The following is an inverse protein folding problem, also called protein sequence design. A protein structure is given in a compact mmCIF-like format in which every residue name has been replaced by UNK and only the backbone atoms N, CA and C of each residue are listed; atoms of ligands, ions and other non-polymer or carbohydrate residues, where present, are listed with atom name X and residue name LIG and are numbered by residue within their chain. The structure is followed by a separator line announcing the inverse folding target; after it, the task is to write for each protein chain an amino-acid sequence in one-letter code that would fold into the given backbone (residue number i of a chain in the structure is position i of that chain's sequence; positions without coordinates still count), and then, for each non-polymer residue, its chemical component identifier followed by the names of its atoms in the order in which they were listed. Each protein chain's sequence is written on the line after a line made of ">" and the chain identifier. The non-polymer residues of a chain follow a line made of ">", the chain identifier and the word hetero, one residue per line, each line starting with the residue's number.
data_IF_688804890177
#
_entry.id   IF_688804890177
#
_cell.length_a   1.000
_cell.length_b   1.000
_cell.length_c   1.000
_cell.angle_alpha   90.00
_cell.angle_beta   90.00
_cell.angle_gamma   90.00
#
_symmetry.space_group_name_H-M   'P 1'
#
loop_
_entity.id
_entity.type
_entity.pdbx_description
1 polymer ?
#
# COMPACT_ATOMS: atom_id res chain seq x y z
N UNK A 1 -12.20 -0.64 12.75
CA UNK A 1 -12.01 0.15 12.10
C UNK A 1 -12.15 0.40 10.39
N UNK A 2 -12.88 1.24 9.90
CA UNK A 2 -13.09 1.28 8.65
C UNK A 2 -12.53 1.74 7.71
N UNK A 3 -12.55 1.18 6.06
CA UNK A 3 -11.68 2.03 5.23
C UNK A 3 -12.63 2.65 4.46
N UNK A 4 -11.82 3.95 3.63
CA UNK A 4 -12.55 4.55 2.70
C UNK A 4 -12.39 3.72 1.61
N UNK A 5 -12.81 3.83 0.74
CA UNK A 5 -13.06 3.34 -0.68
C UNK A 5 -12.61 4.31 -1.39
N UNK A 6 -11.72 4.17 -2.26
CA UNK A 6 -11.86 5.08 -3.63
C UNK A 6 -12.69 5.11 -4.84
N UNK A 7 -13.31 6.12 -5.13
CA UNK A 7 -13.89 5.83 -5.88
C UNK A 7 -12.91 5.37 -7.64
N UNK A 8 -11.74 6.03 -7.42
CA UNK A 8 -11.34 5.29 -8.60
C UNK A 8 -9.91 4.61 -8.25
N UNK A 9 -9.67 3.54 -8.22
CA UNK A 9 -8.45 2.74 -7.99
C UNK A 9 -7.05 3.65 -8.31
N UNK A 10 -6.11 3.27 -7.75
CA UNK A 10 -5.05 4.58 -7.87
C UNK A 10 -3.82 3.82 -8.09
N UNK A 11 -3.53 3.69 -9.05
CA UNK A 11 -1.55 2.82 -9.59
C UNK A 11 -0.73 3.45 -8.87
N UNK A 12 -0.09 2.89 -8.27
CA UNK A 12 1.33 3.83 -7.70
C UNK A 12 2.45 3.14 -8.64
N UNK A 13 3.67 3.28 -9.29
CA UNK A 13 4.78 3.06 -9.74
C UNK A 13 5.69 2.57 -8.62
N UNK A 14 6.10 1.63 -8.45
CA UNK A 14 7.25 1.46 -7.22
C UNK A 14 8.25 0.34 -7.64
N UNK A 15 9.31 0.30 -7.85
CA UNK A 15 10.80 -0.56 -7.93
C UNK A 15 9.46 -1.79 -7.61
N UNK A 16 10.22 -3.04 -8.44
CA UNK A 16 10.20 -4.19 -8.47
C UNK A 16 10.10 -5.11 -7.01
N UNK A 17 11.06 -5.05 -6.42
CA UNK A 17 11.27 -5.37 -5.22
C UNK A 17 10.38 -4.30 -4.19
N UNK A 18 10.23 -3.20 -4.19
CA UNK A 18 8.95 -2.55 -2.97
C UNK A 18 7.77 -3.02 -2.97
N UNK A 19 7.54 -3.45 -4.83
CA UNK A 19 6.27 -4.01 -4.72
C UNK A 19 5.98 -5.64 -4.19
N UNK A 20 7.17 -6.60 -4.59
CA UNK A 20 6.83 -7.35 -3.32
C UNK A 20 6.44 -7.23 -2.33
N UNK A 21 7.53 -6.49 -1.55
CA UNK A 21 7.51 -6.34 0.02
C UNK A 21 6.29 -6.04 0.38
N UNK A 22 5.66 -5.00 -0.42
CA UNK A 22 3.91 -4.66 -0.39
C UNK A 22 3.13 -5.65 -0.49
N UNK A 23 3.40 -6.35 -1.18
CA UNK A 23 2.49 -7.24 -2.23
C UNK A 23 2.32 -8.25 -0.79
N UNK A 24 3.80 -8.76 -0.03
CA UNK A 24 3.61 -9.96 0.77
C UNK A 24 2.96 -8.97 1.85
N UNK A 25 3.18 -8.06 2.05
CA UNK A 25 2.62 -7.43 3.90
C UNK A 25 0.91 -6.96 3.37
N UNK A 26 0.53 -7.01 1.95
CA UNK A 26 -1.12 -7.11 1.49
C UNK A 26 -1.82 -7.29 2.68
N UNK A 27 -2.17 -8.50 3.20
CA UNK A 27 -2.43 -8.96 4.24
C UNK A 27 -2.73 -8.10 5.37
N UNK A 28 -1.74 -7.79 6.15
CA UNK A 28 -1.18 -6.88 7.59
C UNK A 28 -2.14 -5.86 7.09
N UNK A 29 -1.43 -5.16 6.12
CA UNK A 29 -2.42 -3.71 5.66
C UNK A 29 -3.72 -4.08 5.28
N UNK A 30 -4.40 -5.07 4.77
CA UNK A 30 -5.79 -4.68 4.70
C UNK A 30 -6.33 -4.72 6.05
N UNK A 31 -5.96 -5.49 7.54
CA UNK A 31 -6.55 -5.26 9.06
C UNK A 31 -6.38 -4.24 9.27
N UNK A 32 -6.22 -3.29 8.91
CA UNK A 32 -5.60 -1.78 9.21
C UNK A 32 -6.10 -0.85 8.03
N UNK A 33 -7.08 -1.37 7.20
CA UNK A 33 -8.13 -0.53 6.04
C UNK A 33 -7.33 -0.06 4.68
N UNK A 34 -5.88 -0.48 5.01
CA UNK A 34 -5.10 -0.41 3.54
C UNK A 34 -5.54 -1.34 2.63
N UNK A 35 -5.85 -1.66 1.38
CA UNK A 35 -6.12 -2.26 0.49
C UNK A 35 -5.31 -2.20 -0.60
N UNK A 36 -4.51 -3.23 -0.70
CA UNK A 36 -3.48 -3.02 -1.77
C UNK A 36 -3.73 -4.31 -2.90
N UNK A 37 -3.63 -4.62 -4.27
CA UNK A 37 -3.37 -5.19 -5.34
C UNK A 37 -1.99 -5.37 -5.86
N UNK A 38 -1.45 -6.00 -6.61
CA UNK A 38 -0.39 -6.24 -7.69
C UNK A 38 -0.81 -6.08 -8.68
N UNK A 39 -0.70 -5.11 -9.51
CA UNK A 39 -1.10 -4.20 -10.82
C UNK A 39 -0.27 -4.82 -11.77
N UNK A 40 1.13 -5.15 -11.47
CA UNK A 40 2.02 -5.26 -12.25
C UNK A 40 3.53 -5.71 -11.83
N UNK A 41 4.48 -5.69 -13.04
CA UNK A 41 6.01 -6.58 -12.05
C UNK A 41 6.14 -5.04 -11.47
N UNK A 42 6.06 -3.21 -11.32
CA UNK A 42 6.56 -2.74 -10.93
C UNK A 42 5.34 -1.45 -11.00
N UNK A 43 4.00 -2.08 -10.03
CA UNK A 43 2.68 -1.29 -9.49
C UNK A 43 2.03 -1.69 -8.92
N UNK A 44 1.34 -1.10 -8.15
CA UNK A 44 0.33 -1.47 -7.21
C UNK A 44 -0.70 -0.76 -7.33
N UNK A 45 -1.58 -1.44 -7.15
CA UNK A 45 -3.40 -1.13 -7.13
C UNK A 45 -3.53 -0.74 -5.59
N UNK A 46 -4.01 0.51 -5.24
CA UNK A 46 -4.70 1.31 -4.12
C UNK A 46 -6.12 1.03 -4.12
N UNK A 47 -6.46 0.61 -3.40
CA UNK A 47 -7.99 0.00 -3.62
C UNK A 47 -8.98 0.83 -2.44
N UNK A 48 -8.36 1.22 -1.10
CA UNK A 48 -8.80 1.87 -0.34
C UNK A 48 -7.51 2.00 0.70
N UNK A 49 -7.61 3.24 1.41
CA UNK A 49 -7.07 3.63 2.34
C UNK A 49 -7.95 3.42 3.63
N UNK A 50 -6.72 3.86 4.90
CA UNK A 50 -7.59 3.69 6.41
C UNK A 50 -8.22 5.15 6.18
N UNK A 51 -9.39 5.10 7.13
CA UNK A 51 -10.05 6.67 7.27
C UNK A 51 -8.77 7.55 7.71
N UNK A 52 -8.42 6.91 8.57
CA UNK A 52 -7.62 8.35 9.26
C UNK A 52 -6.50 8.71 8.23
N UNK A 53 -6.23 8.07 7.45
CA UNK A 53 -5.08 8.57 6.39
C UNK A 53 -5.62 8.76 5.07
N UNK A 54 -7.06 9.10 4.80
CA UNK A 54 -7.37 8.93 3.82
C UNK A 54 -7.14 10.57 2.62
N UNK A 55 -6.26 11.52 3.11
CA UNK A 55 -5.85 12.51 2.76
C UNK A 55 -4.99 12.20 2.18
N UNK A 56 -3.52 11.36 2.49
CA UNK A 56 -2.62 11.17 2.26
C UNK A 56 -2.31 10.98 0.72
N UNK A 57 -1.46 11.01 0.08
CA UNK A 57 -1.20 11.15 -1.14
C UNK A 57 -0.70 9.35 -1.02
N UNK A 58 -1.72 8.05 -1.76
CA UNK A 58 -1.33 7.19 -2.18
C UNK A 58 0.14 6.49 -2.32
N UNK A 59 0.69 6.89 -3.05
CA UNK A 59 1.93 7.40 -3.38
C UNK A 59 2.95 6.99 -2.55
N UNK A 60 2.98 8.49 -1.69
CA UNK A 60 3.68 8.78 -0.54
C UNK A 60 3.35 7.41 0.46
N UNK A 61 2.06 7.28 0.78
CA UNK A 61 2.07 6.22 1.89
C UNK A 61 2.65 4.90 1.19
N UNK A 62 2.90 4.36 -0.22
CA UNK A 62 3.42 3.32 0.13
C UNK A 62 4.68 3.27 -0.10
N UNK A 63 5.31 4.60 -0.28
CA UNK A 63 6.52 4.53 -0.20
C UNK A 63 7.55 4.81 1.48
N UNK A 64 6.67 5.44 2.20
CA UNK A 64 6.90 5.30 3.53
C UNK A 64 6.81 3.89 4.19
N UNK A 65 5.70 3.43 4.08
CA UNK A 65 5.56 1.63 4.34
C UNK A 65 6.68 1.03 3.84
N UNK A 66 7.16 1.30 2.62
CA UNK A 66 7.91 0.20 1.79
C UNK A 66 9.21 0.53 2.53
N UNK A 67 9.85 2.26 3.28
CA UNK A 67 10.98 2.48 3.73
C UNK A 67 10.67 1.33 5.31
N UNK A 68 9.84 1.89 5.98
CA UNK A 68 9.46 0.92 7.11
C UNK A 68 10.08 -0.81 6.76
N UNK A 69 9.33 -1.03 6.05
CA UNK A 69 8.95 -2.85 5.87
C UNK A 69 10.66 -3.04 5.84
N UNK A 70 11.26 -2.05 5.08
CA UNK A 70 12.84 -2.18 4.50
C UNK A 70 13.86 -2.01 5.53
N UNK A 71 13.34 -1.35 6.94
CA UNK A 71 14.11 -1.01 7.71
C UNK A 71 13.72 -2.58 8.93
N UNK A 72 12.45 -2.42 8.89
CA UNK A 72 12.15 -3.28 9.97
C UNK A 72 11.23 -4.41 9.69
N UNK A 73 10.86 -4.57 8.59
CA UNK A 73 9.68 -5.70 8.38
C UNK A 73 10.81 -7.09 8.12
N UNK A 74 12.15 -7.45 7.69
CA UNK A 74 12.73 -8.31 7.71
C UNK A 74 12.85 -9.11 8.78
N UNK A 75 12.92 -8.69 9.78
CA UNK A 75 13.51 -9.02 11.12
C UNK A 75 12.87 -10.36 11.42
#
# INVERSE_FOLDING_TARGET
>A
MRSQALLIPEVVELDETSCDRLEEAAPKLAEHGLALERFGPSAMLVRSLPHAIARTDPEKLLRDIDDDLALNGEA
#
